data_IF_316238334007
#
_entry.id   IF_316238334007
#
_cell.length_a   1.000
_cell.length_b   1.000
_cell.length_c   1.000
_cell.angle_alpha   90.00
_cell.angle_beta   90.00
_cell.angle_gamma   90.00
#
_symmetry.space_group_name_H-M   'P 1'
#
loop_
_entity.id
_entity.type
_entity.pdbx_description
1 polymer ?
#
# COMPACT_ATOMS: atom_id res chain seq x y z
N UNK A 1 -38.02 -24.55 -17.53
CA UNK A 1 -39.24 -25.43 -17.24
C UNK A 1 -38.99 -26.39 -16.87
N UNK A 2 -39.63 -26.59 -15.74
CA UNK A 2 -40.00 -28.23 -14.53
C UNK A 2 -38.22 -28.70 -14.11
N UNK A 3 -38.12 -28.50 -12.96
CA UNK A 3 -38.72 -29.18 -12.21
C UNK A 3 -37.94 -31.09 -11.92
N UNK A 4 -37.02 -31.26 -11.06
CA UNK A 4 -36.71 -31.76 -9.36
C UNK A 4 -38.14 -32.43 -9.36
N UNK A 5 -37.12 -33.53 -8.78
CA UNK A 5 -38.02 -34.24 -7.46
C UNK A 5 -38.49 -36.02 -8.23
N UNK A 6 -37.85 -36.73 -7.31
CA UNK A 6 -37.49 -37.42 -6.12
C UNK A 6 -37.34 -38.82 -5.71
N UNK A 7 -36.93 -39.92 -5.15
CA UNK A 7 -37.64 -40.59 -4.46
C UNK A 7 -38.04 -41.90 -4.97
N UNK A 8 -37.83 -43.38 -5.13
CA UNK A 8 -38.02 -44.50 -3.76
C UNK A 8 -37.84 -45.71 -3.91
N UNK A 9 -37.62 -46.04 -3.03
CA UNK A 9 -37.51 -47.65 -2.70
C UNK A 9 -36.58 -48.57 -3.52
N UNK A 10 -35.56 -49.39 -2.56
CA UNK A 10 -35.58 -50.29 -1.45
C UNK A 10 -36.03 -51.59 -2.19
N UNK A 11 -34.90 -52.65 -1.58
CA UNK A 11 -34.87 -54.13 -0.69
C UNK A 11 -34.34 -54.88 -2.12
N UNK A 12 -33.53 -55.89 -2.25
CA UNK A 12 -33.85 -57.09 -2.31
C UNK A 12 -32.90 -58.01 -1.87
N UNK A 13 -31.91 -58.38 -0.35
CA UNK A 13 -31.55 -59.87 -0.79
C UNK A 13 -30.43 -60.16 -1.20
N UNK A 14 -29.05 -60.09 0.01
CA UNK A 14 -28.33 -61.30 0.25
C UNK A 14 -29.13 -62.44 -0.06
N UNK A 15 -28.56 -63.54 -0.06
CA UNK A 15 -27.21 -64.31 0.66
C UNK A 15 -26.71 -65.32 -0.22
N UNK A 16 -25.14 -65.64 0.26
CA UNK A 16 -24.85 -67.08 0.99
C UNK A 16 -23.20 -67.27 0.60
N UNK A 17 -22.81 -67.55 1.98
CA UNK A 17 -21.45 -68.01 2.64
C UNK A 17 -21.10 -69.29 2.72
N UNK A 18 -19.52 -70.03 3.12
CA UNK A 18 -19.02 -70.81 3.69
C UNK A 18 -18.52 -71.71 3.16
N UNK A 19 -17.72 -72.21 3.52
CA UNK A 19 -16.55 -72.27 4.86
C UNK A 19 -15.34 -73.33 4.09
N UNK A 20 -14.20 -73.79 5.38
CA UNK A 20 -13.11 -74.51 5.59
C UNK A 20 -11.44 -74.31 4.57
N UNK A 21 -10.79 -74.55 4.94
CA UNK A 21 -10.07 -74.95 6.31
C UNK A 21 -8.69 -75.32 6.30
N UNK A 22 -7.42 -74.71 7.10
CA UNK A 22 -5.99 -74.81 7.28
C UNK A 22 -4.93 -76.02 6.68
N UNK A 23 -4.13 -75.72 6.06
CA UNK A 23 -2.84 -75.48 6.94
C UNK A 23 -1.52 -75.94 5.88
N UNK A 24 -0.17 -75.55 6.49
CA UNK A 24 0.78 -75.75 6.05
C UNK A 24 2.01 -75.25 4.90
N UNK A 25 3.04 -74.11 5.04
CA UNK A 25 4.49 -73.83 4.74
C UNK A 25 4.36 -74.41 3.04
N UNK A 26 5.18 -73.01 2.63
CA UNK A 26 6.73 -72.95 2.28
C UNK A 26 6.96 -73.06 0.93
N UNK A 27 6.45 -73.06 0.06
CA UNK A 27 7.61 -72.26 -1.51
C UNK A 27 6.56 -71.01 -2.52
N UNK A 28 7.87 -70.29 -2.90
CA UNK A 28 7.33 -69.40 -3.63
C UNK A 28 6.31 -68.28 -3.70
N UNK A 29 6.12 -66.93 -2.93
CA UNK A 29 6.81 -65.97 -3.54
C UNK A 29 6.50 -65.75 -4.74
N UNK A 30 5.53 -64.76 -5.58
CA UNK A 30 5.74 -63.78 -6.69
C UNK A 30 4.11 -64.86 -7.37
N UNK A 31 2.95 -63.97 -6.61
CA UNK A 31 1.88 -63.70 -7.23
C UNK A 31 0.61 -62.67 -6.76
N UNK A 32 0.78 -63.12 -5.35
CA UNK A 32 -0.37 -62.07 -4.23
C UNK A 32 0.46 -61.09 -3.56
N UNK A 33 0.42 -59.96 -3.91
CA UNK A 33 0.20 -58.63 -3.72
C UNK A 33 -0.55 -57.71 -4.06
N UNK A 34 -0.95 -57.50 -5.34
CA UNK A 34 -1.73 -57.03 -6.24
C UNK A 34 -3.73 -57.07 -6.27
N UNK A 35 -4.30 -57.98 -5.33
CA UNK A 35 -5.71 -57.80 -5.15
C UNK A 35 -6.15 -57.14 -3.35
N UNK A 36 -5.06 -56.96 -2.77
CA UNK A 36 -5.51 -56.65 -1.31
C UNK A 36 -5.08 -54.73 -1.14
N UNK A 37 -4.38 -54.68 -1.48
CA UNK A 37 -4.27 -52.64 -1.71
C UNK A 37 -5.12 -52.15 -2.19
N UNK A 38 -5.77 -52.35 -3.34
CA UNK A 38 -6.71 -51.52 -3.96
C UNK A 38 -8.03 -51.58 -3.00
N UNK A 39 -8.42 -52.48 -2.28
CA UNK A 39 -9.51 -52.32 -0.96
C UNK A 39 -9.38 -51.66 0.07
N UNK A 40 -8.37 -51.10 0.59
CA UNK A 40 -7.86 -50.56 1.52
C UNK A 40 -7.72 -48.92 1.42
N UNK A 41 -7.39 -48.72 -0.01
CA UNK A 41 -7.18 -47.48 -0.21
C UNK A 41 -8.26 -46.47 -0.89
N UNK A 42 -9.84 -47.21 -0.97
CA UNK A 42 -10.94 -46.66 -1.29
C UNK A 42 -11.63 -46.39 0.03
N UNK A 43 -11.40 -47.04 1.36
CA UNK A 43 -12.19 -46.73 2.57
C UNK A 43 -11.50 -45.72 3.03
N UNK A 44 -10.27 -45.35 2.98
CA UNK A 44 -9.92 -43.85 3.67
C UNK A 44 -10.02 -42.74 3.02
N UNK A 45 -10.78 -42.79 2.04
CA UNK A 45 -11.21 -41.63 0.94
C UNK A 45 -12.39 -40.90 1.42
N UNK A 46 -13.19 -41.60 1.89
CA UNK A 46 -14.56 -41.02 2.14
C UNK A 46 -15.70 -40.81 3.55
N UNK A 47 -14.47 -40.20 4.27
CA UNK A 47 -15.10 -40.68 5.67
C UNK A 47 -14.35 -39.73 6.54
N UNK A 48 -14.52 -38.41 6.48
CA UNK A 48 -13.31 -37.70 7.41
C UNK A 48 -12.60 -37.56 8.88
N UNK A 49 -12.10 -36.86 9.21
CA UNK A 49 -11.29 -36.45 10.96
C UNK A 49 -10.74 -35.57 10.09
N UNK A 50 -10.89 -34.09 10.39
CA UNK A 50 -10.20 -33.13 10.68
C UNK A 50 -8.75 -32.80 11.05
N UNK A 51 -8.07 -32.89 10.32
CA UNK A 51 -6.26 -32.30 10.93
C UNK A 51 -6.20 -31.30 10.15
N UNK A 52 -6.25 -29.65 10.43
CA UNK A 52 -5.92 -28.35 10.52
C UNK A 52 -4.70 -28.54 9.77
N UNK A 53 -4.10 -28.51 8.83
CA UNK A 53 -2.77 -28.42 8.33
C UNK A 53 -3.08 -26.64 7.13
N UNK A 54 -3.36 -25.59 7.57
CA UNK A 54 -3.14 -24.40 7.50
C UNK A 54 -2.00 -24.26 6.72
N UNK A 55 -1.46 -24.85 5.59
CA UNK A 55 -0.75 -24.34 4.70
C UNK A 55 -1.15 -23.07 3.64
N UNK A 56 -0.95 -22.07 4.16
CA UNK A 56 -1.26 -20.59 3.37
C UNK A 56 -0.58 -20.66 1.89
N UNK A 57 -1.38 -20.78 1.15
CA UNK A 57 -1.11 -20.46 -0.63
C UNK A 57 0.24 -19.13 -0.70
N UNK A 58 1.21 -19.93 -0.95
CA UNK A 58 2.64 -19.13 -1.00
C UNK A 58 3.43 -19.30 0.04
N UNK A 59 3.81 -20.73 0.44
CA UNK A 59 4.71 -21.56 0.96
C UNK A 59 6.00 -21.98 0.06
N UNK A 60 7.39 -21.97 0.15
CA UNK A 60 8.81 -22.27 -0.70
C UNK A 60 7.99 -23.37 -1.40
N UNK A 61 7.63 -24.26 -0.86
CA UNK A 61 7.26 -25.54 -1.90
C UNK A 61 6.55 -25.50 -2.82
N UNK A 62 5.66 -24.17 -3.48
CA UNK A 62 4.36 -24.13 -4.31
C UNK A 62 4.41 -22.21 -4.28
N UNK A 63 5.35 -21.76 -5.44
CA UNK A 63 5.76 -20.85 -5.79
C UNK A 63 4.25 -20.16 -6.49
N UNK A 64 3.55 -19.30 -5.95
CA UNK A 64 2.02 -18.50 -7.19
C UNK A 64 2.64 -18.43 -8.60
N UNK A 65 2.44 -19.46 -8.58
CA UNK A 65 2.30 -19.50 -10.81
C UNK A 65 3.36 -20.29 -11.57
N UNK A 66 3.44 -21.57 -11.29
CA UNK A 66 4.17 -22.19 -12.30
C UNK A 66 3.92 -22.19 -13.32
N UNK A 67 4.82 -22.50 -14.84
CA UNK A 67 4.67 -22.70 -15.78
C UNK A 67 4.00 -23.60 -16.43
N UNK A 68 3.34 -24.62 -16.03
CA UNK A 68 2.38 -25.62 -16.36
C UNK A 68 1.05 -24.76 -15.91
N UNK A 69 1.22 -23.79 -14.82
CA UNK A 69 -0.37 -22.79 -14.64
C UNK A 69 -0.72 -21.70 -15.73
N UNK A 70 0.59 -21.46 -16.67
CA UNK A 70 0.09 -20.70 -17.38
C UNK A 70 0.44 -21.17 -18.91
N UNK A 71 0.56 -22.27 -19.34
CA UNK A 71 0.70 -23.15 -20.37
C UNK A 71 -0.61 -23.87 -20.29
N UNK A 72 -1.92 -24.26 -19.42
CA UNK A 72 -2.43 -25.58 -19.16
C UNK A 72 -3.69 -24.78 -18.90
N UNK A 73 -4.15 -24.07 -17.84
CA UNK A 73 -5.35 -23.47 -17.51
C UNK A 73 -5.61 -21.94 -17.84
N UNK A 74 -4.65 -20.79 -17.57
CA UNK A 74 -5.01 -19.70 -17.64
C UNK A 74 -5.56 -19.12 -19.04
N UNK A 75 -5.28 -19.80 -19.93
CA UNK A 75 -5.41 -19.77 -21.32
C UNK A 75 -6.56 -20.00 -21.83
N UNK A 76 -7.17 -21.17 -20.88
CA UNK A 76 -8.29 -21.91 -21.37
C UNK A 76 -9.73 -20.71 -20.54
N UNK A 77 -9.37 -20.37 -19.04
CA UNK A 77 -10.35 -19.69 -18.95
C UNK A 77 -10.06 -17.91 -19.36
N UNK A 78 -9.35 -17.31 -19.62
CA UNK A 78 -9.08 -16.32 -20.33
C UNK A 78 -9.82 -16.43 -21.79
N UNK A 79 -9.56 -17.56 -22.53
CA UNK A 79 -10.28 -17.33 -23.66
C UNK A 79 -11.87 -17.72 -23.45
N UNK A 80 -12.37 -18.22 -22.72
CA UNK A 80 -13.93 -18.04 -22.29
C UNK A 80 -14.27 -16.86 -21.87
N UNK A 81 -13.59 -15.98 -21.04
CA UNK A 81 -13.92 -14.97 -20.40
C UNK A 81 -13.88 -13.79 -21.82
N UNK A 82 -13.57 -13.47 -22.87
CA UNK A 82 -13.66 -12.80 -23.76
C UNK A 82 -15.20 -12.29 -24.95
N UNK A 83 -15.84 -13.63 -24.20
CA UNK A 83 -17.38 -13.09 -24.80
C UNK A 83 -18.28 -12.30 -23.71
N UNK A 84 -17.49 -11.25 -22.64
CA UNK A 84 -18.34 -10.33 -22.14
C UNK A 84 -17.61 -8.86 -21.80
N UNK A 85 -17.36 -8.24 -22.51
CA UNK A 85 -17.72 -6.91 -22.44
C UNK A 85 -16.75 -6.07 -21.29
N UNK A 86 -15.55 -5.31 -22.44
CA UNK A 86 -14.67 -3.94 -21.59
C UNK A 86 -14.74 -2.88 -22.42
N UNK A 87 -15.62 -1.73 -22.45
CA UNK A 87 -15.41 -0.69 -22.86
C UNK A 87 -15.52 -0.01 -21.55
N UNK A 88 -13.86 0.71 -21.21
CA UNK A 88 -13.95 1.23 -20.22
C UNK A 88 -13.07 2.48 -19.81
N UNK A 89 -13.83 3.77 -18.83
CA UNK A 89 -12.94 4.54 -19.41
C UNK A 89 -12.04 4.76 -18.07
N UNK A 90 -10.40 4.86 -18.50
CA UNK A 90 -9.48 4.52 -17.72
C UNK A 90 -9.68 5.62 -16.65
N UNK A 91 -9.65 6.74 -16.93
CA UNK A 91 -10.10 8.13 -15.57
C UNK A 91 -10.38 7.64 -14.36
N UNK A 92 -11.39 7.02 -14.41
CA UNK A 92 -12.24 6.39 -12.76
C UNK A 92 -11.81 5.36 -12.08
N UNK A 93 -11.35 4.28 -12.82
CA UNK A 93 -10.50 3.29 -11.92
C UNK A 93 -9.09 3.72 -11.24
N UNK A 94 -8.23 4.36 -12.03
CA UNK A 94 -7.09 4.76 -11.58
C UNK A 94 -7.29 5.82 -10.20
N UNK A 95 -8.42 6.22 -9.95
CA UNK A 95 -8.41 6.86 -8.68
C UNK A 95 -8.94 6.06 -7.42
N UNK A 96 -9.92 5.08 -8.31
CA UNK A 96 -10.33 4.11 -7.05
C UNK A 96 -9.74 2.70 -6.59
N UNK A 97 -8.92 2.70 -7.51
CA UNK A 97 -7.06 1.47 -7.70
C UNK A 97 -6.37 1.66 -6.48
N UNK A 98 -5.87 3.65 -6.61
CA UNK A 98 -4.96 3.84 -6.05
C UNK A 98 -5.33 4.01 -4.38
N UNK A 99 -7.18 4.05 -3.89
CA UNK A 99 -7.47 4.06 -2.29
C UNK A 99 -7.64 2.81 -1.83
N UNK A 100 -7.65 1.47 -2.60
CA UNK A 100 -8.27 0.40 -2.05
C UNK A 100 -7.78 -0.92 -1.67
N UNK A 101 -5.72 -0.39 -2.36
CA UNK A 101 -5.40 -1.97 -2.44
C UNK A 101 -4.36 -2.08 -1.05
N UNK A 102 -4.80 -2.95 0.00
CA UNK A 102 -3.99 -3.38 1.53
C UNK A 102 -2.34 -3.79 0.53
N UNK A 103 -1.28 -2.60 0.24
CA UNK A 103 -0.11 -3.30 -0.18
C UNK A 103 0.59 -4.33 0.63
N UNK A 104 0.50 -5.59 0.16
CA UNK A 104 1.78 -6.57 0.50
C UNK A 104 2.67 -6.31 -0.78
N UNK A 105 3.82 -5.15 -0.55
CA UNK A 105 4.74 -5.41 -0.74
C UNK A 105 4.65 -5.25 -2.80
N UNK A 106 4.09 -4.65 -3.07
CA UNK A 106 4.28 -3.59 -4.84
C UNK A 106 3.95 -2.35 -5.19
N UNK A 107 4.66 -1.47 -5.05
CA UNK A 107 4.07 0.00 -5.26
C UNK A 107 3.74 0.21 -6.82
N UNK A 108 2.35 0.03 -7.09
CA UNK A 108 1.95 0.50 -8.06
C UNK A 108 2.42 1.99 -8.82
N UNK A 109 2.42 2.18 -9.78
CA UNK A 109 2.37 3.66 -10.14
C UNK A 109 3.17 3.94 -11.45
N UNK A 110 2.38 4.89 -12.46
CA UNK A 110 2.21 5.25 -13.42
C UNK A 110 3.50 6.32 -13.42
N UNK A 111 4.23 5.97 -14.58
CA UNK A 111 5.69 6.94 -14.95
C UNK A 111 6.16 7.49 -16.60
N UNK A 112 6.30 8.38 -16.35
CA UNK A 112 6.53 8.74 -17.78
C UNK A 112 8.74 8.28 -18.26
N UNK A 113 8.48 8.23 -19.29
CA UNK A 113 9.71 8.13 -19.90
C UNK A 113 10.29 8.49 -21.16
N UNK A 114 11.13 9.32 -21.07
CA UNK A 114 11.89 9.82 -22.36
C UNK A 114 12.34 8.96 -23.24
N UNK A 115 12.25 9.13 -24.93
CA UNK A 115 12.80 8.34 -25.85
C UNK A 115 14.40 8.19 -25.21
N UNK A 116 14.55 7.07 -25.62
CA UNK A 116 15.91 6.70 -25.02
C UNK A 116 15.89 6.03 -23.98
N UNK A 117 15.05 6.13 -23.05
CA UNK A 117 15.08 5.57 -21.52
C UNK A 117 15.13 3.78 -21.81
N UNK A 118 14.86 3.11 -20.19
CA UNK A 118 15.04 1.86 -20.43
C UNK A 118 14.38 1.60 -18.71
N UNK A 119 13.82 -0.04 -18.98
CA UNK A 119 12.98 -0.15 -17.72
C UNK A 119 13.92 -1.39 -17.75
N UNK A 120 14.07 -1.67 -16.30
CA UNK A 120 14.67 -3.52 -16.26
C UNK A 120 13.32 -3.81 -15.32
N UNK A 121 12.89 -5.49 -15.72
CA UNK A 121 12.52 -5.86 -15.31
C UNK A 121 13.08 -7.14 -14.19
N UNK A 122 12.67 -7.59 -13.26
CA UNK A 122 13.14 -8.20 -12.24
C UNK A 122 11.60 -9.47 -11.90
N UNK A 123 11.81 -10.69 -11.34
CA UNK A 123 10.81 -11.48 -10.74
C UNK A 123 10.15 -10.67 -9.97
N UNK A 124 8.68 -10.59 -10.23
CA UNK A 124 7.56 -9.97 -9.31
C UNK A 124 6.73 -8.61 -9.64
N UNK A 125 7.83 -8.12 -11.07
CA UNK A 125 7.60 -6.59 -11.34
C UNK A 125 6.19 -6.98 -12.72
N UNK A 126 5.50 -6.35 -13.14
CA UNK A 126 4.86 -5.88 -13.82
C UNK A 126 4.91 -4.64 -14.63
N UNK A 127 4.69 -4.92 -15.67
CA UNK A 127 4.39 -3.43 -16.87
C UNK A 127 3.37 -3.52 -18.26
N UNK A 128 2.76 -2.32 -18.17
CA UNK A 128 1.96 -2.26 -18.91
C UNK A 128 2.12 -0.59 -19.58
N UNK A 129 2.43 -0.49 -20.91
CA UNK A 129 2.70 0.41 -21.69
C UNK A 129 1.31 0.75 -22.12
N UNK A 130 1.40 2.17 -21.94
CA UNK A 130 0.06 3.22 -21.62
C UNK A 130 -0.24 3.53 -23.13
N UNK A 131 1.05 4.76 -23.95
CA UNK A 131 1.44 5.29 -24.57
C UNK A 131 3.08 5.61 -25.12
N UNK A 132 3.29 5.56 -26.38
CA UNK A 132 4.43 5.69 -27.13
C UNK A 132 4.53 4.28 -27.45
N UNK A 133 6.14 4.08 -27.41
CA UNK A 133 6.83 2.79 -28.23
C UNK A 133 7.51 2.35 -27.01
N UNK A 134 7.75 0.69 -27.01
CA UNK A 134 8.56 -0.22 -26.45
C UNK A 134 9.17 -1.18 -27.14
N UNK A 135 10.03 -1.92 -26.32
CA UNK A 135 10.63 -3.05 -27.02
C UNK A 135 10.99 -3.80 -25.86
N UNK A 136 10.69 -4.84 -25.31
CA UNK A 136 11.75 -5.88 -24.50
C UNK A 136 12.15 -6.81 -24.55
N UNK A 137 13.47 -6.71 -23.90
CA UNK A 137 14.83 -8.00 -24.67
C UNK A 137 14.78 -8.78 -23.27
N UNK A 138 14.40 -9.69 -23.51
CA UNK A 138 14.39 -10.72 -22.55
C UNK A 138 15.96 -11.73 -21.77
N UNK A 139 16.46 -11.89 -21.53
CA UNK A 139 17.70 -12.25 -21.21
C UNK A 139 17.54 -13.58 -20.92
N UNK A 140 16.74 -13.60 -19.52
CA UNK A 140 16.58 -15.06 -18.85
C UNK A 140 14.96 -15.36 -18.34
N UNK A 141 14.66 -16.31 -17.99
CA UNK A 141 13.41 -16.40 -17.38
C UNK A 141 11.68 -16.48 -18.52
N UNK A 142 11.07 -16.20 -17.95
CA UNK A 142 10.05 -15.79 -18.21
C UNK A 142 8.63 -14.69 -18.28
N UNK A 143 8.71 -13.82 -19.35
CA UNK A 143 7.54 -12.96 -19.22
C UNK A 143 6.11 -13.12 -20.25
N UNK A 144 5.38 -12.86 -18.92
CA UNK A 144 3.88 -13.46 -19.38
C UNK A 144 2.97 -12.23 -19.93
N UNK A 145 2.58 -11.98 -21.26
CA UNK A 145 1.21 -11.52 -21.88
C UNK A 145 0.03 -11.79 -20.87
N UNK A 146 -0.02 -11.04 -19.76
CA UNK A 146 -1.28 -11.97 -19.46
C UNK A 146 -2.79 -11.51 -20.42
N UNK A 147 -2.36 -10.58 -20.89
CA UNK A 147 -3.62 -9.67 -21.52
C UNK A 147 -4.06 -10.93 -22.41
N UNK A 148 -3.18 -11.73 -23.02
CA UNK A 148 -3.53 -12.62 -24.19
C UNK A 148 -3.66 -13.89 -23.53
N UNK A 149 -2.61 -14.26 -22.58
CA UNK A 149 -2.39 -15.48 -21.48
C UNK A 149 -1.77 -16.43 -22.73
N UNK A 150 -0.80 -15.69 -22.88
CA UNK A 150 0.68 -15.93 -23.16
C UNK A 150 2.00 -15.77 -23.31
N UNK A 151 3.17 -16.81 -23.15
CA UNK A 151 4.53 -16.16 -22.65
C UNK A 151 4.49 -15.36 -23.80
N UNK A 152 5.79 -14.24 -23.26
CA UNK A 152 6.02 -12.99 -24.29
C UNK A 152 7.41 -13.53 -25.26
N UNK A 153 7.77 -12.49 -26.18
CA UNK A 153 9.23 -13.31 -26.04
C UNK A 153 9.84 -12.07 -26.95
N UNK A 154 11.61 -11.67 -26.90
CA UNK A 154 11.61 -10.26 -27.12
C UNK A 154 11.17 -9.91 -28.39
N UNK A 155 10.94 -8.75 -28.46
CA UNK A 155 9.89 -7.98 -29.14
C UNK A 155 9.17 -6.84 -28.75
N UNK A 156 8.09 -6.28 -29.75
CA UNK A 156 7.30 -4.80 -29.18
C UNK A 156 6.70 -5.46 -28.53
N UNK A 157 6.30 -4.16 -27.46
CA UNK A 157 4.57 -4.28 -26.39
C UNK A 157 4.18 -4.01 -27.05
N UNK A 158 2.83 -4.41 -26.49
CA UNK A 158 1.71 -3.76 -27.37
C UNK A 158 1.13 -2.87 -26.06
N UNK A 159 0.66 -2.21 -26.99
CA UNK A 159 -0.33 -0.54 -26.31
C UNK A 159 -1.44 -1.89 -25.48
N UNK A 160 -1.58 -0.94 -24.04
CA UNK A 160 -2.30 -1.28 -22.70
C UNK A 160 -2.42 -3.29 -22.78
N UNK A 161 -1.49 -3.60 -23.03
CA UNK A 161 -0.99 -5.66 -22.92
C UNK A 161 -0.47 -5.23 -21.39
N UNK A 162 -0.81 -5.94 -20.29
CA UNK A 162 0.30 -6.11 -19.08
C UNK A 162 1.16 -7.22 -18.93
N UNK A 163 2.27 -6.95 -18.75
CA UNK A 163 3.43 -7.87 -18.88
C UNK A 163 3.71 -8.51 -17.24
N UNK A 164 3.89 -9.46 -17.00
CA UNK A 164 4.38 -9.51 -15.31
C UNK A 164 5.52 -10.71 -15.65
N UNK A 165 6.37 -10.14 -15.10
CA UNK A 165 7.78 -11.14 -14.84
C UNK A 165 7.62 -12.19 -14.26
N UNK A 166 7.31 -13.36 -14.66
CA UNK A 166 7.67 -14.65 -13.46
C UNK A 166 9.50 -15.06 -13.44
N UNK A 167 9.33 -16.06 -13.08
CA UNK A 167 10.40 -16.67 -12.29
C UNK A 167 11.76 -16.62 -13.35
N UNK A 168 12.43 -16.06 -12.10
CA UNK A 168 14.30 -16.01 -13.14
C UNK A 168 14.27 -15.03 -14.49
N UNK A 169 13.18 -13.99 -14.30
CA UNK A 169 13.38 -13.24 -15.25
C UNK A 169 14.26 -12.22 -14.79
N UNK A 170 14.89 -11.76 -16.35
CA UNK A 170 15.35 -10.53 -16.35
C UNK A 170 15.40 -10.24 -17.82
N UNK A 171 14.80 -8.71 -17.80
CA UNK A 171 14.60 -8.32 -19.57
C UNK A 171 14.59 -6.94 -19.28
N UNK A 172 14.87 -6.41 -20.22
CA UNK A 172 14.93 -4.43 -20.56
C UNK A 172 14.23 -4.62 -21.34
N UNK A 173 13.50 -3.27 -21.14
CA UNK A 173 12.42 -2.73 -22.27
C UNK A 173 12.58 -1.18 -22.36
N UNK A 174 13.26 -1.29 -23.47
CA UNK A 174 13.71 0.11 -24.29
C UNK A 174 12.49 1.00 -24.89
N UNK A 175 12.52 2.22 -24.83
CA UNK A 175 11.42 3.16 -24.87
C UNK A 175 12.44 4.08 -26.28
N UNK A 176 11.66 3.83 -27.39
CA UNK A 176 12.40 4.99 -28.83
C UNK A 176 11.36 6.20 -28.89
N UNK A 177 10.48 5.88 -28.00
CA UNK A 177 9.27 7.48 -27.85
C UNK A 177 9.03 7.84 -26.34
N UNK A 178 8.97 8.89 -26.19
CA UNK A 178 8.39 9.45 -24.97
C UNK A 178 6.94 8.52 -24.87
N UNK A 179 6.74 7.57 -23.46
CA UNK A 179 6.34 6.91 -23.19
C UNK A 179 5.76 7.15 -21.95
N UNK A 180 4.22 6.49 -21.85
CA UNK A 180 3.85 6.31 -20.66
C UNK A 180 3.69 4.63 -19.94
N UNK A 181 3.91 4.59 -18.92
CA UNK A 181 3.83 3.48 -18.91
C UNK A 181 3.01 2.95 -16.68
N UNK A 182 2.16 2.04 -16.76
CA UNK A 182 2.29 1.37 -15.30
C UNK A 182 3.29 0.34 -15.00
N UNK A 183 3.45 0.12 -13.74
CA UNK A 183 4.32 -0.09 -13.10
C UNK A 183 3.95 -0.91 -12.03
N UNK A 184 3.86 -2.10 -11.30
CA UNK A 184 3.47 -2.55 -10.43
C UNK A 184 4.98 -3.49 -9.68
N UNK A 185 5.44 -3.29 -8.22
CA UNK A 185 6.90 -3.79 -8.22
C UNK A 185 7.88 -2.51 -8.38
N UNK A 186 9.37 -2.67 -8.33
CA UNK A 186 10.13 -2.08 -7.93
C UNK A 186 11.54 -1.70 -9.56
N UNK A 187 10.51 -1.14 -10.28
CA UNK A 187 10.60 -1.23 -11.63
C UNK A 187 12.07 -0.49 -12.29
N UNK A 188 13.27 -0.14 -12.07
CA UNK A 188 14.11 1.10 -12.17
C UNK A 188 14.11 1.31 -13.41
N UNK A 189 14.32 2.64 -13.72
CA UNK A 189 14.11 3.20 -15.00
C UNK A 189 14.78 4.11 -15.22
N UNK A 190 15.71 4.64 -16.39
CA UNK A 190 16.69 5.41 -16.95
C UNK A 190 15.54 6.30 -17.66
N UNK A 191 15.71 7.90 -17.49
CA UNK A 191 15.05 8.58 -18.46
C UNK A 191 13.56 8.98 -17.84
N UNK A 192 13.60 8.77 -16.46
CA UNK A 192 12.02 9.18 -15.98
C UNK A 192 11.76 10.63 -16.10
N UNK A 193 10.83 10.90 -16.92
CA UNK A 193 9.99 12.34 -16.72
C UNK A 193 9.49 11.84 -15.58
N UNK A 194 9.90 12.80 -14.26
CA UNK A 194 9.53 13.30 -13.37
C UNK A 194 8.91 14.67 -13.43
N UNK A 195 7.71 15.11 -13.53
CA UNK A 195 7.30 16.44 -13.44
C UNK A 195 8.45 17.42 -13.04
N UNK A 196 8.64 18.54 -13.45
CA UNK A 196 9.61 19.17 -12.87
C UNK A 196 9.08 19.98 -11.97
N UNK A 197 9.29 19.75 -10.17
CA UNK A 197 8.62 20.09 -9.38
C UNK A 197 9.16 21.49 -9.29
N UNK A 198 8.14 22.49 -9.68
CA UNK A 198 7.96 24.07 -9.57
C UNK A 198 7.85 24.22 -8.36
N UNK A 199 9.27 25.05 -7.89
CA UNK A 199 9.56 25.74 -6.41
C UNK A 199 8.89 27.07 -6.56
N UNK A 200 7.24 27.93 -6.23
CA UNK A 200 6.88 28.89 -6.30
C UNK A 200 7.35 29.78 -5.39
N UNK A 201 8.61 29.38 -4.44
CA UNK A 201 8.47 29.77 -2.89
C UNK A 201 10.13 30.68 -3.20
N UNK A 202 10.30 31.72 -3.18
CA UNK A 202 12.11 32.29 -3.20
C UNK A 202 12.35 31.93 -1.94
N UNK A 203 11.67 31.83 -1.14
CA UNK A 203 12.94 31.66 0.31
C UNK A 203 12.53 30.31 0.70
N UNK A 204 12.21 28.99 0.63
CA UNK A 204 12.47 27.75 0.20
C UNK A 204 13.60 27.66 -1.20
N UNK A 205 15.21 27.08 -0.69
CA UNK A 205 15.85 27.00 -1.27
C UNK A 205 16.18 25.62 -1.54
N UNK A 206 16.66 25.02 -2.44
CA UNK A 206 16.79 23.16 -2.76
C UNK A 206 18.32 23.41 -1.58
N UNK A 207 18.91 23.42 -1.00
CA UNK A 207 19.58 23.42 -0.11
C UNK A 207 18.84 23.16 1.39
N UNK A 208 18.00 23.33 1.72
CA UNK A 208 17.15 23.69 2.95
C UNK A 208 16.54 22.37 3.26
N UNK A 209 16.72 21.66 4.17
CA UNK A 209 16.58 20.77 4.67
C UNK A 209 14.54 20.28 4.82
N UNK A 210 13.86 21.72 4.73
CA UNK A 210 12.77 21.15 4.51
C UNK A 210 12.13 21.29 3.31
N UNK A 211 12.95 21.40 2.06
CA UNK A 211 12.75 22.00 0.84
C UNK A 211 11.82 20.99 0.29
N UNK A 212 11.98 19.82 -0.18
CA UNK A 212 11.19 18.66 -0.30
C UNK A 212 10.17 18.52 0.41
N UNK A 213 9.80 18.61 1.95
CA UNK A 213 8.64 18.64 2.91
C UNK A 213 7.42 19.75 2.26
N UNK A 214 8.21 21.33 2.11
CA UNK A 214 7.25 22.25 1.60
C UNK A 214 6.64 21.99 0.10
N UNK A 215 7.45 21.71 -0.67
CA UNK A 215 7.18 21.39 -2.15
C UNK A 215 6.28 19.86 -2.03
N UNK A 216 6.51 18.76 -1.40
CA UNK A 216 4.95 17.65 -1.47
C UNK A 216 4.19 18.17 -0.82
N UNK A 217 4.17 18.72 0.23
CA UNK A 217 3.10 19.34 1.11
C UNK A 217 2.20 20.09 0.12
N UNK A 218 2.85 21.12 -0.76
CA UNK A 218 2.38 21.87 -1.86
C UNK A 218 1.35 21.65 -2.74
N UNK A 219 2.82 20.79 -3.66
CA UNK A 219 1.78 20.32 -4.44
C UNK A 219 0.18 19.25 -4.54
N UNK A 220 0.22 18.87 -3.08
CA UNK A 220 -0.82 18.20 -2.60
C UNK A 220 -1.76 18.73 -1.84
N UNK A 221 -1.89 20.44 -2.03
CA UNK A 221 -2.88 21.36 -1.73
C UNK A 221 -2.55 21.30 -0.09
N UNK A 222 -1.63 20.64 0.81
CA UNK A 222 -2.03 20.64 2.55
C UNK A 222 -1.78 21.98 3.05
N UNK A 223 -0.48 22.41 2.12
CA UNK A 223 -0.12 23.86 2.57
C UNK A 223 -0.33 24.97 1.95
N UNK A 224 -0.23 26.25 2.53
CA UNK A 224 -0.22 27.08 1.18
C UNK A 224 0.90 28.81 1.67
N UNK A 225 1.27 29.02 1.00
CA UNK A 225 2.42 30.50 1.12
C UNK A 225 1.45 31.67 1.63
N UNK A 226 1.82 32.09 2.21
CA UNK A 226 1.82 33.20 2.55
C UNK A 226 1.29 34.51 1.58
N UNK A 227 2.01 34.28 0.85
CA UNK A 227 2.30 35.06 -0.43
C UNK A 227 2.11 34.24 -1.54
N UNK A 228 1.94 34.40 -2.56
CA UNK A 228 2.02 33.54 -4.14
C UNK A 228 3.51 33.38 -4.17
N UNK A 229 4.61 34.03 -3.56
CA UNK A 229 5.88 32.94 -3.77
C UNK A 229 6.44 33.51 -2.56
N UNK A 230 6.20 33.54 -1.88
CA UNK A 230 6.46 33.23 -0.23
C UNK A 230 5.99 32.34 0.82
N UNK A 231 6.60 31.33 0.89
CA UNK A 231 6.01 30.46 2.38
C UNK A 231 6.31 31.08 3.58
N UNK A 232 7.17 31.48 4.31
CA UNK A 232 7.54 31.77 5.73
C UNK A 232 7.99 30.79 6.15
N UNK A 233 9.21 29.85 6.10
CA UNK A 233 9.44 28.73 6.81
C UNK A 233 9.65 28.75 8.31
N UNK A 234 10.49 29.53 8.57
CA UNK A 234 10.74 30.17 9.76
C UNK A 234 9.91 31.00 11.10
N UNK A 235 8.47 31.43 10.11
CA UNK A 235 7.52 31.95 10.46
C UNK A 235 6.81 31.00 11.68
N UNK A 236 6.36 31.52 12.87
CA UNK A 236 5.68 30.51 14.06
C UNK A 236 4.28 29.97 13.16
N UNK A 237 3.80 28.97 13.15
CA UNK A 237 2.59 28.12 13.11
C UNK A 237 1.21 29.08 13.95
N UNK A 238 0.30 29.51 14.40
CA UNK A 238 -0.96 29.66 14.99
C UNK A 238 -1.73 28.62 15.47
N UNK A 239 -2.89 28.89 16.01
CA UNK A 239 -3.59 27.50 16.60
C UNK A 239 -4.63 27.83 15.41
N UNK A 240 -5.24 28.59 14.14
CA UNK A 240 -6.28 28.86 13.18
C UNK A 240 -5.52 28.26 12.47
N UNK A 241 -4.12 28.39 11.87
CA UNK A 241 -3.33 27.58 10.81
C UNK A 241 -3.37 26.22 11.12
N UNK A 242 -3.23 25.65 12.23
CA UNK A 242 -3.51 24.40 12.88
C UNK A 242 -4.01 23.67 12.85
N UNK A 243 -5.44 24.19 12.92
CA UNK A 243 -6.97 23.52 12.65
C UNK A 243 -7.28 23.86 11.37
N UNK A 244 -7.10 24.77 10.63
CA UNK A 244 -6.88 24.26 9.10
C UNK A 244 -6.34 23.69 8.84
N UNK A 245 -5.38 23.36 9.49
CA UNK A 245 -4.41 22.03 8.39
C UNK A 245 -4.85 20.90 9.08
N UNK A 246 -5.28 20.50 10.43
CA UNK A 246 -6.13 19.29 10.41
C UNK A 246 -7.54 19.16 9.83
N UNK A 247 -7.94 19.95 9.88
CA UNK A 247 -9.51 20.14 9.74
C UNK A 247 -9.33 19.87 7.75
N UNK A 248 -8.42 20.61 6.72
CA UNK A 248 -7.99 20.00 5.63
C UNK A 248 -7.70 18.41 5.67
N UNK A 249 -6.82 17.73 6.55
CA UNK A 249 -6.27 16.35 5.92
C UNK A 249 -7.26 15.72 6.56
N UNK A 250 -8.01 16.01 7.93
CA UNK A 250 -9.02 14.83 7.74
C UNK A 250 -10.11 15.27 6.85
N UNK A 251 -10.43 15.84 6.30
CA UNK A 251 -11.59 15.73 5.01
C UNK A 251 -10.88 14.95 4.10
N UNK A 252 -9.48 15.53 3.62
CA UNK A 252 -8.94 14.84 2.39
C UNK A 252 -8.58 13.01 2.98
N UNK A 253 -8.75 12.80 3.88
CA UNK A 253 -8.13 11.11 4.11
C UNK A 253 -9.56 10.45 3.98
N UNK A 254 -10.88 11.05 4.94
CA UNK A 254 -12.27 10.55 4.50
C UNK A 254 -12.68 11.07 3.11
N UNK A 255 -12.83 11.77 2.52
CA UNK A 255 -13.11 12.23 0.98
C UNK A 255 -12.99 11.94 -0.22
N UNK A 256 -10.99 12.34 -0.11
CA UNK A 256 -10.75 12.02 -1.40
C UNK A 256 -10.18 13.43 -1.81
N UNK A 257 -11.16 14.94 -0.96
CA UNK A 257 -10.62 15.71 -1.61
C UNK A 257 -10.98 17.28 -0.31
N UNK A 258 -10.29 18.23 -1.03
CA UNK A 258 -10.50 19.35 0.31
C UNK A 258 -11.45 20.39 0.13
N UNK A 259 -12.65 20.70 0.48
CA UNK A 259 -13.46 21.75 0.12
C UNK A 259 -13.96 22.33 1.19
N UNK A 260 -12.70 22.47 2.19
CA UNK A 260 -13.23 23.10 3.10
C UNK A 260 -12.83 24.56 2.65
N UNK A 261 -13.61 25.81 3.14
CA UNK A 261 -13.11 27.39 2.44
C UNK A 261 -13.00 28.27 3.92
N UNK A 262 -12.28 29.31 3.72
CA UNK A 262 -12.32 30.38 4.87
C UNK A 262 -13.66 30.78 4.76
N UNK A 263 -14.08 30.90 5.89
CA UNK A 263 -15.10 31.82 6.56
C UNK A 263 -15.25 33.26 6.09
N UNK A 264 -16.62 33.43 4.89
CA UNK A 264 -16.48 35.08 4.36
C UNK A 264 -16.92 36.04 5.30
N UNK A 265 -17.56 35.47 6.23
CA UNK A 265 -18.23 36.71 7.12
C UNK A 265 -17.49 36.29 8.56
N UNK A 266 -16.69 36.79 9.40
CA UNK A 266 -16.40 37.05 10.67
C UNK A 266 -14.69 36.24 10.85
N UNK A 267 -14.36 35.68 11.50
CA UNK A 267 -12.94 35.00 11.64
C UNK A 267 -12.84 33.78 10.42
N UNK A 268 -11.71 34.46 9.49
CA UNK A 268 -11.11 33.50 8.62
C UNK A 268 -11.29 32.06 8.50
N UNK A 269 -10.48 31.65 10.12
CA UNK A 269 -10.75 30.43 10.36
C UNK A 269 -12.40 29.65 10.97
N UNK A 270 -12.87 30.16 10.80
CA UNK A 270 -14.20 29.81 11.84
C UNK A 270 -14.81 28.16 11.24
N UNK A 271 -15.11 28.36 9.65
CA UNK A 271 -15.68 27.10 9.50
C UNK A 271 -14.58 26.03 9.78
N UNK A 272 -13.62 25.99 9.70
CA UNK A 272 -12.39 25.23 9.96
C UNK A 272 -12.48 25.07 11.35
N UNK A 273 -12.78 25.25 12.46
CA UNK A 273 -12.77 24.88 13.84
C UNK A 273 -14.45 24.15 14.12
N UNK A 274 -15.40 24.71 13.35
CA UNK A 274 -16.78 24.23 13.33
C UNK A 274 -16.55 22.62 12.95
N UNK A 275 -15.77 22.19 11.98
CA UNK A 275 -15.75 21.03 11.23
C UNK A 275 -14.97 20.50 12.00
N UNK A 276 -13.53 20.90 12.59
CA UNK A 276 -12.62 20.26 13.62
C UNK A 276 -13.66 19.66 14.93
N UNK A 277 -14.26 20.61 15.08
CA UNK A 277 -15.47 20.25 16.80
C UNK A 277 -16.13 19.01 16.18
N UNK A 278 -16.50 19.37 14.78
CA UNK A 278 -17.64 18.30 14.67
C UNK A 278 -16.76 16.75 14.57
N UNK A 279 -16.40 17.00 14.12
CA UNK A 279 -14.93 15.50 13.99
C UNK A 279 -14.27 15.13 14.84
N UNK A 280 -14.34 16.12 16.01
CA UNK A 280 -13.53 15.61 17.70
C UNK A 280 -12.00 15.63 17.18
N UNK A 281 -11.70 16.13 16.10
CA UNK A 281 -10.11 17.28 15.76
C UNK A 281 -9.88 17.72 17.27
N UNK A 282 -10.85 18.77 17.41
CA UNK A 282 -10.88 19.79 18.63
C UNK A 282 -11.92 19.77 19.59
N UNK A 283 -11.93 19.27 20.70
CA UNK A 283 -12.98 19.05 21.68
C UNK A 283 -13.43 20.80 22.39
N UNK A 284 -12.86 21.55 22.53
CA UNK A 284 -12.90 23.12 22.90
C UNK A 284 -12.63 24.28 22.21
N UNK A 285 -12.91 25.36 22.60
CA UNK A 285 -12.12 26.54 21.84
C UNK A 285 -10.86 26.74 22.73
N UNK A 286 -9.98 27.26 21.69
CA UNK A 286 -8.83 27.97 21.93
C UNK A 286 -9.05 29.76 22.43
N UNK A 287 -8.20 29.89 24.04
CA UNK A 287 -8.43 31.60 23.94
C UNK A 287 -8.55 32.26 23.15
N UNK A 288 -7.16 31.97 22.10
CA UNK A 288 -6.57 33.01 21.34
C UNK A 288 -6.01 32.09 19.92
N UNK A 289 -7.12 31.99 18.75
CA UNK A 289 -6.72 31.49 17.79
C UNK A 289 -5.29 31.75 16.59
N UNK A 290 -5.03 33.40 16.66
CA UNK A 290 -4.18 34.25 16.17
C UNK A 290 -2.34 33.66 17.26
N UNK A 291 -2.68 33.36 18.16
CA UNK A 291 -1.55 32.89 18.91
C UNK A 291 -0.57 32.27 18.42
N UNK A 292 0.70 32.05 18.25
CA UNK A 292 2.07 31.00 18.49
C UNK A 292 0.97 29.51 19.09
N UNK A 293 1.14 28.72 18.49
CA UNK A 293 0.93 26.76 18.61
C UNK A 293 1.90 26.70 19.70
N UNK A 294 1.69 25.97 20.72
CA UNK A 294 2.33 25.43 21.44
C UNK A 294 2.82 23.49 20.50
N UNK A 295 3.94 23.22 20.65
CA UNK A 295 4.57 22.21 19.97
C UNK A 295 3.01 20.77 20.94
N UNK A 296 3.09 20.86 22.09
CA UNK A 296 2.38 19.91 22.52
C UNK A 296 0.46 20.15 21.86
N UNK A 297 -0.03 21.26 21.87
CA UNK A 297 -0.71 21.36 21.58
C UNK A 297 -1.07 20.78 20.21
N UNK A 298 -0.11 21.59 19.39
CA UNK A 298 0.26 21.22 18.43
C UNK A 298 -0.08 19.63 17.96
N UNK A 299 0.68 18.53 18.55
CA UNK A 299 0.44 16.91 19.06
C UNK A 299 -0.82 16.96 19.09
N UNK A 300 -1.49 17.60 19.96
CA UNK A 300 -3.01 16.52 20.15
C UNK A 300 -3.77 16.83 19.10
N UNK A 301 -3.59 18.44 18.35
CA UNK A 301 -4.58 18.20 17.17
C UNK A 301 -4.14 17.60 16.44
N UNK A 302 -2.53 17.44 15.95
CA UNK A 302 -2.45 16.33 14.73
C UNK A 302 -2.78 14.86 15.03
N UNK A 303 -2.85 14.61 16.04
CA UNK A 303 -2.92 13.06 16.64
C UNK A 303 -4.60 12.10 16.50
N UNK A 304 -5.33 13.70 16.58
CA UNK A 304 -6.89 13.50 16.90
C UNK A 304 -6.92 13.74 14.67
N UNK A 305 -6.73 14.15 14.37
CA UNK A 305 -6.68 14.13 12.58
C UNK A 305 -6.79 12.99 11.98
N UNK A 306 -6.48 11.92 11.42
CA UNK A 306 -6.44 10.57 11.27
C UNK A 306 -6.99 9.42 12.34
N UNK A 307 -7.84 8.72 11.89
CA UNK A 307 -8.07 7.30 13.00
C UNK A 307 -6.88 6.38 13.49
N UNK A 308 -6.71 5.80 14.43
CA UNK A 308 -5.54 5.00 15.18
C UNK A 308 -5.39 4.25 14.35
N UNK A 309 -5.40 3.50 13.16
CA UNK A 309 -5.16 2.69 12.01
C UNK A 309 -3.61 3.26 11.59
N UNK A 310 -3.64 4.35 11.63
CA UNK A 310 -3.05 5.15 10.44
C UNK A 310 -1.55 5.45 11.09
N UNK A 311 -1.83 5.22 12.61
CA UNK A 311 -0.70 5.52 13.35
C UNK A 311 0.21 4.18 13.96
N UNK A 312 0.70 3.10 13.17
CA UNK A 312 1.15 2.47 12.83
C UNK A 312 2.64 2.19 12.97
N UNK A 313 3.24 1.49 14.71
CA UNK A 313 4.43 1.57 14.92
C UNK A 313 5.58 0.79 14.28
N UNK A 314 6.79 1.99 14.33
CA UNK A 314 7.88 1.58 13.47
C UNK A 314 9.12 1.54 14.03
N UNK A 315 9.02 2.55 15.21
CA UNK A 315 10.00 2.56 16.23
C UNK A 315 9.41 2.19 17.61
N UNK A 316 10.40 1.21 18.31
CA UNK A 316 10.39 1.09 19.76
C UNK A 316 10.81 2.20 20.74
N UNK A 317 9.88 2.88 21.10
CA UNK A 317 9.91 3.86 22.03
C UNK A 317 9.58 3.44 23.43
N UNK A 318 10.53 3.06 24.25
CA UNK A 318 9.77 2.67 25.71
C UNK A 318 9.55 3.55 26.82
N UNK A 319 8.67 3.79 27.32
CA UNK A 319 7.84 4.45 28.05
C UNK A 319 8.70 5.28 29.33
N UNK A 320 8.92 6.11 29.68
CA UNK A 320 9.81 7.49 30.17
C UNK A 320 11.64 7.62 29.35
N UNK A 321 10.89 7.44 27.95
CA UNK A 321 12.55 7.42 27.10
C UNK A 321 12.76 8.67 26.68
N UNK A 322 11.49 9.48 26.12
CA UNK A 322 10.92 11.24 25.42
C UNK A 322 11.60 11.83 26.94
N UNK A 323 12.69 12.68 26.98
CA UNK A 323 13.40 13.59 27.92
C UNK A 323 12.57 14.42 28.87
N UNK A 324 11.60 14.91 27.98
CA UNK A 324 11.36 16.03 28.59
C UNK A 324 9.41 15.95 28.43
N UNK A 325 9.35 14.65 28.10
CA UNK A 325 7.58 14.26 28.80
C UNK A 325 7.16 13.58 30.08
N UNK A 326 6.69 14.42 31.01
CA UNK A 326 6.21 13.71 31.79
C UNK A 326 5.34 12.60 31.93
N UNK A 327 4.84 11.79 32.41
CA UNK A 327 3.79 10.63 32.55
C UNK A 327 2.48 11.10 32.77
N UNK A 328 2.44 12.40 33.31
CA UNK A 328 1.21 12.68 33.99
C UNK A 328 0.73 13.74 32.35
N UNK A 329 2.04 14.10 31.74
CA UNK A 329 1.52 15.20 30.97
C UNK A 329 0.43 14.92 29.91
N UNK A 330 -0.90 15.76 29.55
CA UNK A 330 -1.97 15.85 29.49
C UNK A 330 -1.87 15.18 27.40
N UNK A 331 -0.98 14.98 27.20
CA UNK A 331 -0.50 14.83 25.71
C UNK A 331 0.60 13.69 25.86
N UNK A 332 0.47 12.91 26.56
CA UNK A 332 1.35 11.71 26.81
C UNK A 332 1.52 11.00 25.78
N UNK A 333 0.14 10.17 25.99
CA UNK A 333 -0.18 9.08 24.55
C UNK A 333 0.22 9.32 23.41
N UNK A 334 -0.55 10.80 22.95
CA UNK A 334 -0.58 11.32 21.93
C UNK A 334 0.74 10.95 21.26
N UNK A 335 1.81 11.70 21.55
CA UNK A 335 3.46 12.27 21.66
C UNK A 335 3.93 10.76 21.30
N UNK A 336 3.33 10.02 22.29
CA UNK A 336 4.25 8.85 22.69
C UNK A 336 3.68 8.03 21.25
N UNK A 337 2.56 7.79 20.70
CA UNK A 337 2.01 7.63 19.81
C UNK A 337 2.41 7.82 18.51
N UNK A 338 2.62 9.30 18.13
CA UNK A 338 3.44 9.67 16.87
C UNK A 338 4.70 9.51 16.59
N UNK A 339 5.71 9.65 17.98
CA UNK A 339 7.00 9.47 18.29
C UNK A 339 7.01 8.15 17.79
N UNK A 340 6.54 6.53 18.07
CA UNK A 340 6.39 4.94 17.41
C UNK A 340 6.15 5.13 16.47
N UNK A 341 5.25 5.27 15.70
CA UNK A 341 4.70 6.13 14.45
C UNK A 341 6.10 6.38 13.45
N UNK A 342 6.83 7.31 13.89
CA UNK A 342 7.99 8.06 13.35
C UNK A 342 7.35 9.17 12.37
N UNK A 343 6.11 9.77 13.11
CA UNK A 343 5.91 11.50 13.10
C UNK A 343 6.19 12.39 13.65
N UNK A 344 6.80 12.52 14.56
CA UNK A 344 7.46 13.18 15.49
C UNK A 344 8.84 12.35 16.04
N UNK A 345 9.61 12.93 16.05
CA UNK A 345 11.48 12.44 16.08
C UNK A 345 12.05 13.19 17.66
N UNK A 346 11.63 14.77 18.03
CA UNK A 346 11.76 15.29 18.81
C UNK A 346 13.44 15.89 17.88
N UNK A 347 13.95 16.67 19.00
CA UNK A 347 15.13 17.75 18.29
C UNK A 347 16.15 16.62 18.60
N UNK A 348 16.80 17.01 17.45
CA UNK A 348 18.39 16.33 17.03
C UNK A 348 19.51 16.98 16.53
N UNK A 349 20.64 17.20 17.26
CA UNK A 349 21.86 18.35 16.95
C UNK A 349 21.58 19.59 17.15
N UNK A 350 20.55 19.52 18.36
CA UNK A 350 19.83 21.13 18.22
C UNK A 350 20.32 22.22 19.61
N UNK A 351 21.04 22.85 20.06
CA UNK A 351 21.41 23.14 20.82
C UNK A 351 20.23 23.54 21.87
N UNK A 352 20.67 23.35 22.99
CA UNK A 352 19.83 23.32 24.79
C UNK A 352 18.34 22.33 24.61
N UNK A 353 18.48 21.56 23.64
CA UNK A 353 17.74 20.65 23.70
C UNK A 353 18.36 19.11 24.02
N UNK A 354 18.15 18.35 25.09
CA UNK A 354 18.49 16.53 24.53
C UNK A 354 18.41 15.96 23.55
N UNK A 355 19.23 14.83 22.72
CA UNK A 355 18.74 14.19 21.79
C UNK A 355 17.68 13.62 21.64
N UNK A 356 16.51 13.42 21.05
CA UNK A 356 15.21 13.27 20.82
C UNK A 356 13.84 14.05 22.08
N UNK A 357 13.99 15.00 22.51
CA UNK A 357 13.50 16.15 23.65
C UNK A 357 12.52 16.53 22.30
N UNK A 358 11.16 16.85 23.10
CA UNK A 358 10.18 16.84 22.40
C UNK A 358 9.95 18.36 22.27
N UNK A 359 10.15 19.80 23.14
CA UNK A 359 10.20 20.72 23.98
C UNK A 359 8.49 20.81 23.79
N UNK A 360 7.99 20.25 24.47
CA UNK A 360 6.60 20.64 24.74
C UNK A 360 5.81 21.96 24.47
N UNK A 361 6.58 22.91 25.36
CA UNK A 361 6.04 24.13 25.67
C UNK A 361 6.55 25.40 24.57
N UNK A 362 7.88 24.93 23.11
CA UNK A 362 8.13 25.40 22.58
C UNK A 362 7.41 25.60 21.34
N UNK A 363 7.38 26.99 20.51
CA UNK A 363 6.49 26.60 19.43
C UNK A 363 6.92 25.99 17.92
N UNK A 364 6.34 25.59 16.92
CA UNK A 364 6.03 24.80 15.50
C UNK A 364 6.47 25.74 14.68
N UNK A 365 7.31 25.74 13.95
CA UNK A 365 7.58 26.46 12.54
C UNK A 365 6.84 25.89 11.83
N UNK A 366 6.64 26.32 10.66
CA UNK A 366 6.46 25.96 9.21
C UNK A 366 6.65 25.19 8.68
N UNK A 367 7.72 25.38 8.42
CA UNK A 367 8.70 23.81 7.99
C UNK A 367 9.03 22.95 8.58
N UNK A 368 8.99 23.19 9.92
CA UNK A 368 8.44 21.56 10.62
C UNK A 368 7.09 21.31 10.73
N UNK A 369 6.42 22.10 10.36
CA UNK A 369 4.71 21.55 10.56
C UNK A 369 4.66 21.06 8.71
N UNK A 370 5.37 21.10 7.77
CA UNK A 370 4.75 20.84 6.09
C UNK A 370 6.12 19.70 6.37
N UNK A 371 7.20 18.90 7.18
CA UNK A 371 7.71 17.77 7.24
C UNK A 371 6.92 16.81 8.10
N UNK A 372 5.86 17.06 9.02
CA UNK A 372 5.29 16.52 10.08
C UNK A 372 4.03 16.09 8.92
N UNK A 373 3.49 17.04 8.35
CA UNK A 373 2.19 16.57 7.59
C UNK A 373 2.55 15.85 6.45
N UNK A 374 3.97 15.56 6.22
CA UNK A 374 4.08 14.61 4.78
C UNK A 374 4.51 13.03 5.64
N UNK A 375 5.00 13.04 7.04
CA UNK A 375 5.19 12.36 7.53
C UNK A 375 3.80 11.79 8.24
N UNK A 376 2.68 12.35 8.50
CA UNK A 376 1.57 11.76 9.06
C UNK A 376 0.91 11.06 7.83
N UNK A 377 0.90 12.01 6.37
CA UNK A 377 0.19 11.20 5.43
C UNK A 377 0.63 10.16 4.75
N UNK A 378 1.92 10.15 4.42
CA UNK A 378 2.79 9.19 4.04
C UNK A 378 3.34 8.45 4.83
N UNK A 379 3.20 6.95 5.15
CA UNK A 379 4.45 6.57 6.05
C UNK A 379 5.58 6.04 5.64
N UNK A 380 5.85 6.28 4.07
CA UNK A 380 7.03 5.62 3.60
C UNK A 380 8.27 7.18 3.84
N UNK A 381 7.95 7.94 4.45
CA UNK A 381 9.03 9.27 4.89
C UNK A 381 8.90 9.69 6.21
N UNK A 382 8.26 8.75 7.11
CA UNK A 382 8.43 8.53 8.32
C UNK A 382 9.90 8.15 8.95
N UNK A 383 10.48 8.73 9.99
CA UNK A 383 11.73 9.20 10.42
C UNK A 383 11.66 7.52 11.34
N UNK A 384 12.88 6.99 10.61
CA UNK A 384 12.86 5.64 11.66
C UNK A 384 14.23 6.21 12.72
N UNK A 385 14.24 5.88 13.82
CA UNK A 385 14.91 5.72 14.90
C UNK A 385 15.38 5.19 16.22
N UNK A 386 15.69 4.81 17.38
CA UNK A 386 15.45 4.43 18.54
C UNK A 386 15.97 5.34 19.82
N UNK A 387 15.56 4.97 20.75
CA UNK A 387 16.36 5.92 22.09
C UNK A 387 16.58 4.45 23.57
#
# INVERSE_FOLDING_TARGET
MCYIIFCEFVSILKPCLCRFGRKASAHRRIHMKFRSIAIFLAIVLLLGGAFTASGAAGSREDPLLTKNYTEGEFTKTVLNDTASGINFTVSQVLNELGTNIKRTTGSFAIKKVRAGGTATLDFGDSITLLSGAAKVQISSGTLVNVSVGYPAVSGVLVLNHRYLACENLRAVVSFSQDSVIAVDGNVPLTEEIVPERVNPFVDVKPTDWFYNDVLVAYERSFIHGMTTTTYEPQGTLTYAQCVKLAASLHELHYTGSITLTACPTGNWYQYFVDYAKEHGIITEDFENYDAPITRRDFALVFYNTLPAESYTAINNIPDGAIPDIAADDYAYEEIYTMYRAGILAGYTDTPGFAEHAFGPDTTISRAEAAALINRLFDPSVRARFSI
#
